data_IF_371902501852
#
_entry.id   IF_371902501852
#
_cell.length_a   1.000
_cell.length_b   1.000
_cell.length_c   1.000
_cell.angle_alpha   90.00
_cell.angle_beta   90.00
_cell.angle_gamma   90.00
#
_symmetry.space_group_name_H-M   'P 1'
#
loop_
_entity.id
_entity.type
_entity.pdbx_description
1 polymer ?
#
# COMPACT_ATOMS: atom_id res chain seq x y z
N UNK A 1 1.49 21.68 9.01
CA UNK A 1 2.71 21.60 9.68
C UNK A 1 3.74 21.02 9.48
N UNK A 2 4.75 20.91 8.20
CA UNK A 2 6.10 20.06 7.91
C UNK A 2 6.22 19.75 9.18
N UNK A 3 6.30 18.39 9.26
CA UNK A 3 7.59 17.57 10.57
C UNK A 3 9.05 17.76 9.93
N UNK A 4 9.42 18.24 10.04
CA UNK A 4 11.44 18.48 10.55
C UNK A 4 11.78 17.43 10.97
N UNK A 5 12.03 16.62 9.76
CA UNK A 5 12.36 14.93 9.83
C UNK A 5 14.30 15.30 10.07
N UNK A 6 14.65 14.69 10.74
CA UNK A 6 16.01 14.70 10.90
C UNK A 6 16.64 13.48 10.41
N UNK A 7 18.05 13.45 9.67
CA UNK A 7 18.67 12.69 9.01
C UNK A 7 18.48 11.20 9.79
N UNK A 8 18.79 11.33 11.06
CA UNK A 8 18.58 10.29 12.12
C UNK A 8 17.30 9.45 12.29
N UNK A 9 16.10 10.28 12.33
CA UNK A 9 14.79 9.46 11.81
C UNK A 9 14.78 8.88 11.07
N UNK A 10 15.62 9.61 9.52
CA UNK A 10 15.25 8.56 8.09
C UNK A 10 16.07 7.09 8.11
N UNK A 11 16.91 7.63 9.01
CA UNK A 11 18.41 6.30 8.86
C UNK A 11 17.50 5.30 9.78
N UNK A 12 16.42 5.33 10.73
CA UNK A 12 15.59 4.49 11.52
C UNK A 12 14.74 4.29 10.53
N UNK A 13 13.75 5.51 9.96
CA UNK A 13 12.50 4.78 9.05
C UNK A 13 13.36 3.60 8.01
N UNK A 14 14.22 4.14 7.29
CA UNK A 14 15.17 3.06 6.37
C UNK A 14 15.52 1.52 7.28
N UNK A 15 15.98 1.54 8.40
CA UNK A 15 16.11 0.43 9.16
C UNK A 15 14.77 -0.40 9.29
N UNK A 16 14.00 0.50 9.84
CA UNK A 16 12.42 -0.30 9.91
C UNK A 16 11.66 -1.06 8.98
N UNK A 17 12.17 0.05 8.02
CA UNK A 17 11.26 -0.30 6.32
C UNK A 17 12.10 -2.20 6.26
N UNK A 18 13.38 -1.86 5.98
CA UNK A 18 14.17 -3.00 5.87
C UNK A 18 13.96 -4.54 6.25
N UNK A 19 13.41 -4.10 8.13
CA UNK A 19 13.13 -5.66 8.67
C UNK A 19 11.45 -5.53 8.07
N UNK A 20 10.41 -4.80 8.05
CA UNK A 20 9.53 -4.99 7.17
C UNK A 20 9.23 -5.40 6.27
N UNK A 21 10.33 -5.12 5.15
CA UNK A 21 10.34 -5.86 3.50
C UNK A 21 10.97 -7.31 4.20
N UNK A 22 12.10 -7.25 5.05
CA UNK A 22 12.34 -9.19 5.32
C UNK A 22 11.68 -10.03 5.35
N UNK A 23 10.37 -9.33 6.28
CA UNK A 23 9.85 -10.59 7.04
C UNK A 23 8.85 -11.18 5.99
N UNK A 24 8.67 -10.41 4.49
CA UNK A 24 8.47 -11.65 3.48
C UNK A 24 9.01 -11.72 2.51
N UNK A 25 10.54 -12.21 2.95
CA UNK A 25 11.83 -12.64 1.87
C UNK A 25 10.74 -14.15 1.74
N UNK A 26 10.64 -14.64 2.70
CA UNK A 26 10.07 -15.80 2.40
C UNK A 26 9.05 -16.29 1.34
N UNK A 27 8.71 -15.48 0.42
CA UNK A 27 8.08 -15.53 -0.38
C UNK A 27 8.49 -15.41 -2.01
N UNK A 28 9.83 -14.88 -1.57
CA UNK A 28 10.78 -15.27 -3.04
C UNK A 28 11.78 -16.18 -2.75
N UNK A 29 12.01 -17.23 -3.87
CA UNK A 29 12.62 -18.34 -3.82
C UNK A 29 13.85 -17.71 -4.33
N UNK A 30 14.12 -16.12 -4.57
CA UNK A 30 15.89 -15.52 -5.12
C UNK A 30 16.02 -14.58 -4.39
N UNK A 31 17.26 -14.29 -3.91
CA UNK A 31 17.37 -12.84 -3.68
C UNK A 31 17.26 -11.68 -4.45
N UNK A 32 17.66 -11.87 -5.69
CA UNK A 32 17.18 -10.89 -6.47
C UNK A 32 15.75 -10.24 -6.51
N UNK A 33 14.77 -10.93 -6.59
CA UNK A 33 13.65 -10.45 -6.82
C UNK A 33 13.32 -9.36 -5.16
N UNK A 34 13.74 -10.15 -4.11
CA UNK A 34 13.36 -9.52 -3.00
C UNK A 34 14.33 -7.75 -3.11
N UNK A 35 15.20 -7.11 -3.34
CA UNK A 35 16.53 -6.08 -3.71
C UNK A 35 15.05 -5.74 -4.99
N UNK A 36 14.73 -6.08 -5.69
CA UNK A 36 13.98 -5.01 -6.72
C UNK A 36 12.46 -5.11 -6.26
N UNK A 37 12.06 -6.07 -5.14
CA UNK A 37 10.75 -5.83 -4.55
C UNK A 37 11.20 -4.10 -3.20
N UNK A 38 12.34 -4.52 -2.46
CA UNK A 38 12.20 -3.25 -2.02
C UNK A 38 12.64 -2.06 -2.49
N UNK A 39 13.07 -2.05 -3.80
CA UNK A 39 13.55 -1.05 -4.91
C UNK A 39 12.18 -0.35 -5.21
N UNK A 40 11.11 -1.12 -5.67
CA UNK A 40 9.85 -0.84 -5.84
C UNK A 40 9.01 0.00 -4.68
N UNK A 41 9.08 -0.55 -3.36
CA UNK A 41 8.30 -0.03 -2.19
C UNK A 41 8.73 1.19 -1.87
N UNK A 42 9.92 1.48 -1.84
CA UNK A 42 10.77 2.72 -1.83
C UNK A 42 9.95 3.71 -2.94
N UNK A 43 10.45 2.98 -4.29
CA UNK A 43 9.94 4.02 -5.09
C UNK A 43 8.49 4.34 -4.85
N UNK A 44 7.30 3.77 -4.54
CA UNK A 44 6.18 3.86 -4.72
C UNK A 44 5.92 5.15 -3.42
N UNK A 45 6.60 4.87 -2.21
CA UNK A 45 6.20 5.83 -1.03
C UNK A 45 7.62 7.31 -0.66
N UNK A 46 8.13 6.87 -2.21
CA UNK A 46 8.92 8.32 -2.31
C UNK A 46 7.92 9.61 -2.48
N UNK A 47 8.83 10.79 -3.04
CA UNK A 47 8.06 12.20 -3.95
C UNK A 47 8.07 12.43 -5.13
N UNK A 48 8.61 11.09 -5.74
CA UNK A 48 8.75 10.79 -7.24
C UNK A 48 6.95 11.32 -7.88
N UNK A 49 6.88 12.13 -8.89
CA UNK A 49 5.91 13.11 -9.50
C UNK A 49 5.26 11.55 -10.23
N UNK A 50 6.39 11.23 -11.00
CA UNK A 50 5.59 9.76 -11.71
C UNK A 50 5.83 8.84 -11.31
N UNK A 51 4.68 7.23 -10.62
CA UNK A 51 5.48 6.12 -10.39
C UNK A 51 5.36 5.25 -11.59
N UNK A 52 6.27 5.41 -11.95
CA UNK A 52 6.48 3.88 -13.54
C UNK A 52 7.41 3.66 -12.88
N UNK A 53 7.70 2.65 -13.97
CA UNK A 53 9.05 1.92 -13.30
C UNK A 53 10.59 2.01 -14.28
N UNK A 54 10.09 3.29 -15.00
CA UNK A 54 11.54 4.20 -15.48
C UNK A 54 11.95 5.17 -14.72
N UNK A 55 11.14 6.06 -13.57
CA UNK A 55 11.59 6.55 -12.89
C UNK A 55 11.76 5.81 -11.60
N UNK A 56 11.14 4.97 -11.34
CA UNK A 56 11.56 4.01 -10.05
C UNK A 56 12.75 3.46 -10.38
N UNK A 57 13.16 2.87 -11.18
CA UNK A 57 14.60 2.48 -11.43
C UNK A 57 15.65 3.67 -11.80
N UNK A 58 15.54 4.66 -12.26
CA UNK A 58 16.33 5.46 -11.75
C UNK A 58 16.94 6.23 -10.57
N UNK A 59 15.74 6.16 -9.36
CA UNK A 59 15.95 5.90 -7.98
C UNK A 59 16.78 4.87 -7.42
N UNK A 60 16.83 3.94 -7.91
CA UNK A 60 17.21 2.82 -7.30
C UNK A 60 18.30 2.43 -8.16
N UNK A 61 18.83 3.03 -9.27
CA UNK A 61 20.18 3.56 -9.54
C UNK A 61 20.60 2.40 -10.87
N UNK A 62 19.12 1.93 -11.21
CA UNK A 62 19.11 0.94 -12.27
C UNK A 62 19.08 1.59 -13.38
N UNK A 63 20.53 1.01 -14.16
CA UNK A 63 20.22 1.14 -15.71
C UNK A 63 19.32 1.14 -17.01
N UNK A 64 18.11 0.40 -16.30
CA UNK A 64 17.25 -0.06 -17.45
C UNK A 64 15.55 -0.06 -16.34
N UNK A 65 14.53 0.35 -17.05
CA UNK A 65 13.69 -0.17 -16.12
C UNK A 65 13.36 -1.77 -16.34
N UNK A 66 14.12 -2.61 -16.81
CA UNK A 66 13.74 -3.97 -17.11
C UNK A 66 13.87 -5.32 -16.18
N UNK A 67 14.79 -4.78 -14.83
CA UNK A 67 14.45 -5.19 -13.43
C UNK A 67 13.23 -5.34 -12.94
N UNK A 68 12.35 -3.85 -12.93
CA UNK A 68 11.35 -3.81 -12.42
C UNK A 68 10.48 -4.13 -12.74
N UNK A 69 10.51 -4.09 -14.61
CA UNK A 69 9.28 -4.18 -14.99
C UNK A 69 9.15 -6.37 -15.30
N UNK A 70 10.37 -6.70 -15.27
CA UNK A 70 10.77 -8.45 -15.33
C UNK A 70 9.90 -8.95 -13.62
N UNK A 71 10.53 -7.88 -12.72
CA UNK A 71 10.02 -8.72 -11.19
C UNK A 71 8.31 -8.09 -11.56
N UNK A 72 7.70 -7.51 -12.46
CA UNK A 72 6.22 -7.52 -12.28
C UNK A 72 5.53 -8.38 -12.94
N UNK A 73 6.35 -8.60 -14.43
CA UNK A 73 5.42 -9.23 -15.39
C UNK A 73 5.89 -10.73 -15.40
N UNK A 74 6.94 -11.29 -14.93
CA UNK A 74 7.81 -12.90 -15.62
C UNK A 74 8.67 -13.38 -14.07
N UNK A 75 9.08 -12.33 -12.90
CA UNK A 75 9.17 -12.93 -11.96
C UNK A 75 8.41 -14.03 -10.82
N UNK A 76 8.82 -15.04 -10.27
CA UNK A 76 7.94 -15.93 -9.59
C UNK A 76 7.90 -15.61 -8.34
N UNK A 77 6.80 -14.77 -8.05
CA UNK A 77 6.21 -14.95 -6.53
C UNK A 77 4.12 -14.63 -6.82
N UNK A 78 3.80 -14.95 -5.95
CA UNK A 78 2.58 -14.79 -5.69
C UNK A 78 1.80 -13.50 -4.94
N UNK A 79 1.32 -12.67 -5.99
CA UNK A 79 0.73 -11.48 -5.36
C UNK A 79 -0.14 -11.93 -4.49
N UNK A 80 -1.35 -13.32 -4.41
CA UNK A 80 -2.23 -13.02 -3.40
C UNK A 80 -1.46 -13.70 -2.05
N UNK A 81 -0.40 -14.39 -2.23
CA UNK A 81 0.44 -14.69 -0.79
C UNK A 81 0.83 -13.30 -0.06
N UNK A 82 1.33 -12.61 -0.75
CA UNK A 82 2.13 -11.19 -0.40
C UNK A 82 0.73 -10.51 0.21
N UNK A 83 -0.14 -10.52 -0.71
CA UNK A 83 -1.66 -9.90 0.20
C UNK A 83 -2.32 -10.25 1.04
N UNK A 84 -2.27 -11.81 1.33
CA UNK A 84 -2.62 -12.32 2.75
C UNK A 84 -1.51 -12.46 3.98
N UNK A 85 -0.22 -12.31 3.49
CA UNK A 85 0.73 -12.17 4.64
C UNK A 85 0.35 -10.30 4.97
N UNK A 86 0.79 -9.72 4.38
CA UNK A 86 0.41 -8.35 4.24
C UNK A 86 -1.23 -7.98 5.01
N UNK A 87 -2.24 -8.66 5.26
CA UNK A 87 -3.48 -8.82 5.63
C UNK A 87 -3.27 -9.08 7.19
N UNK A 88 -2.42 -10.26 7.39
CA UNK A 88 -1.81 -10.31 8.27
C UNK A 88 -1.62 -9.82 9.69
N UNK A 89 -0.40 -9.18 8.88
CA UNK A 89 0.37 -8.19 9.55
C UNK A 89 -0.22 -6.45 10.21
N UNK A 90 -1.04 -6.44 9.07
CA UNK A 90 -2.14 -5.53 9.73
C UNK A 90 -3.27 -5.87 10.81
N UNK A 91 -3.83 -7.26 10.67
CA UNK A 91 -4.83 -7.40 11.34
C UNK A 91 -4.27 -7.99 12.79
N UNK A 92 -2.27 -8.11 13.37
CA UNK A 92 -1.95 -8.19 14.13
C UNK A 92 -1.31 -7.06 15.12
N UNK A 93 -0.91 -6.08 14.06
CA UNK A 93 -0.44 -4.88 14.50
C UNK A 93 -1.89 -3.69 14.58
N UNK A 94 -2.53 -3.71 13.90
CA UNK A 94 -3.18 -2.67 13.14
C UNK A 94 -4.85 -2.96 13.86
N UNK A 95 -4.96 -4.70 14.33
CA UNK A 95 -6.01 -4.69 15.19
C UNK A 95 -6.18 -4.79 16.36
N UNK A 96 -7.80 -4.11 16.50
CA UNK A 96 -7.95 -3.32 17.62
C UNK A 96 -9.44 -3.94 18.08
N UNK A 97 -10.11 -4.36 18.88
CA UNK A 97 -11.08 -5.10 19.63
C UNK A 97 -11.96 -3.38 19.50
N UNK A 98 -11.69 -2.88 19.37
CA UNK A 98 -12.78 -1.39 19.07
C UNK A 98 -12.50 -0.18 18.02
N UNK A 99 -11.80 -0.91 17.13
CA UNK A 99 -11.16 0.14 15.99
C UNK A 99 -12.41 -0.20 15.04
N UNK A 100 -12.87 0.63 14.21
CA UNK A 100 -13.39 0.58 13.19
C UNK A 100 -12.49 0.17 11.92
N UNK A 101 -13.17 -0.40 11.09
CA UNK A 101 -12.44 -0.72 9.51
C UNK A 101 -13.10 0.21 8.97
N UNK A 102 -12.45 0.60 8.47
CA UNK A 102 -13.56 1.58 7.29
C UNK A 102 -13.10 0.68 5.77
N UNK A 103 -13.58 0.35 5.26
CA UNK A 103 -13.96 0.28 3.65
C UNK A 103 -14.06 0.81 2.87
N UNK A 104 -13.34 2.09 2.43
CA UNK A 104 -13.38 2.71 0.97
C UNK A 104 -13.14 2.22 0.24
N UNK A 105 -14.05 2.15 -1.34
CA UNK A 105 -13.63 1.91 -2.48
C UNK A 105 -13.53 3.25 -3.35
N UNK A 106 -11.88 3.28 -3.51
CA UNK A 106 -11.68 4.52 -4.78
C UNK A 106 -11.95 4.11 -6.19
N UNK A 107 -12.75 4.49 -6.66
CA UNK A 107 -12.86 4.40 -8.02
C UNK A 107 -11.36 5.49 -9.15
N UNK A 108 -11.02 4.56 -10.17
CA UNK A 108 -10.00 5.59 -11.14
C UNK A 108 -10.17 4.92 -12.09
N UNK A 109 -11.10 6.52 -12.75
CA UNK A 109 -11.55 5.96 -14.41
C UNK A 109 -10.30 5.75 -15.09
N UNK A 110 -11.23 4.59 -16.52
CA UNK A 110 -9.85 4.08 -17.15
C UNK A 110 -10.46 3.48 -18.57
N UNK A 111 -9.45 4.31 -19.39
CA UNK A 111 -9.87 4.74 -21.06
C UNK A 111 -9.37 3.13 -21.61
N UNK A 112 -9.76 1.82 -21.74
CA UNK A 112 -9.68 0.68 -22.45
C UNK A 112 -9.60 -0.30 -21.56
N UNK A 113 -8.89 -1.55 -22.02
CA UNK A 113 -9.28 -2.62 -20.82
C UNK A 113 -7.69 -3.10 -20.51
N UNK A 114 -6.40 -2.73 -20.83
CA UNK A 114 -5.58 -2.92 -20.36
C UNK A 114 -4.79 -3.07 -19.41
N UNK A 115 -5.53 -2.34 -17.87
CA UNK A 115 -4.86 -1.99 -16.91
C UNK A 115 -5.66 -2.77 -15.78
N UNK A 116 -4.63 -3.67 -15.14
CA UNK A 116 -4.97 -4.52 -14.11
C UNK A 116 -5.86 -3.62 -13.27
N UNK A 117 -7.24 -5.05 -13.25
CA UNK A 117 -8.33 -4.76 -12.29
C UNK A 117 -9.49 -3.93 -12.57
N UNK A 118 -9.34 -2.99 -14.22
CA UNK A 118 -9.94 -2.53 -15.24
C UNK A 118 -11.24 -3.39 -15.67
N UNK A 119 -12.66 -2.65 -15.06
CA UNK A 119 -13.54 -3.61 -15.81
C UNK A 119 -14.80 -2.69 -15.61
N UNK A 120 -16.06 -2.67 -16.46
CA UNK A 120 -17.11 -2.42 -16.43
C UNK A 120 -17.99 -2.74 -14.38
N UNK A 121 -17.71 -1.27 -13.59
CA UNK A 121 -17.95 -1.43 -12.39
C UNK A 121 -18.32 0.42 -11.92
N UNK A 122 -19.25 0.11 -11.16
CA UNK A 122 -19.57 1.48 -10.91
C UNK A 122 -18.83 2.68 -10.18
N UNK A 123 -18.72 4.06 -11.60
CA UNK A 123 -17.76 4.60 -11.01
C UNK A 123 -18.25 6.20 -10.37
N UNK A 124 -17.97 6.07 -9.06
CA UNK A 124 -18.36 6.92 -8.00
C UNK A 124 -18.38 8.77 -8.91
N UNK A 125 -17.25 8.50 -9.61
CA UNK A 125 -17.03 9.67 -9.94
C UNK A 125 -17.77 10.46 -10.85
N UNK A 126 -18.36 9.58 -11.88
CA UNK A 126 -19.77 9.49 -12.59
C UNK A 126 -20.86 9.44 -12.93
N UNK A 127 -20.83 8.32 -11.75
CA UNK A 127 -22.64 7.95 -11.30
C UNK A 127 -22.84 7.06 -12.20
N UNK A 128 -22.33 5.84 -13.06
CA UNK A 128 -22.67 5.40 -13.95
C UNK A 128 -21.65 3.97 -14.13
N UNK A 129 -21.90 2.83 -14.27
CA UNK A 129 -21.76 1.84 -14.76
C UNK A 129 -20.43 2.14 -15.91
N UNK A 130 -18.65 1.50 -16.11
CA UNK A 130 -18.18 2.17 -17.01
C UNK A 130 -16.58 1.46 -16.39
N UNK A 131 -16.37 1.64 -17.41
CA UNK A 131 -14.29 0.68 -16.95
C UNK A 131 -13.61 2.03 -16.35
N UNK A 132 -13.74 1.41 -14.94
CA UNK A 132 -12.42 2.02 -13.90
C UNK A 132 -12.23 0.97 -13.02
N UNK A 133 -11.11 1.20 -12.55
CA UNK A 133 -9.98 0.42 -11.59
C UNK A 133 -10.96 0.66 -9.87
N UNK A 134 -11.75 -0.11 -9.16
CA UNK A 134 -11.64 -0.17 -8.01
C UNK A 134 -10.58 -0.50 -7.11
N UNK A 135 -10.14 0.65 -6.05
CA UNK A 135 -9.36 -0.32 -5.35
C UNK A 135 -9.99 -0.07 -3.83
N UNK A 136 -9.53 -0.87 -2.98
CA UNK A 136 -10.31 -0.95 -2.14
C UNK A 136 -9.36 -0.21 -1.21
N UNK A 137 -9.53 1.09 -0.16
CA UNK A 137 -8.97 1.30 0.99
C UNK A 137 -9.50 0.83 2.32
N UNK A 138 -9.03 0.44 3.11
CA UNK A 138 -8.84 0.58 4.61
C UNK A 138 -8.13 1.53 4.98
N UNK A 139 -8.44 2.84 5.47
CA UNK A 139 -8.19 3.95 6.93
C UNK A 139 -8.75 3.27 8.25
N UNK A 140 -7.62 3.42 9.29
CA UNK A 140 -8.26 3.25 10.55
C UNK A 140 -8.81 4.58 10.64
N UNK A 141 -9.96 4.53 11.58
CA UNK A 141 -10.28 5.29 12.82
C UNK A 141 -9.64 5.25 13.70
N UNK A 142 -9.09 5.83 14.64
CA UNK A 142 -9.04 5.55 15.90
C UNK A 142 -9.98 6.16 16.70
N UNK A 143 -10.85 5.28 16.93
CA UNK A 143 -12.13 5.95 17.96
C UNK A 143 -11.33 6.89 19.17
N UNK A 144 -12.01 8.38 19.86
CA UNK A 144 -12.12 8.23 20.63
C UNK A 144 -12.61 7.76 22.07
N UNK A 145 -11.79 7.30 22.55
CA UNK A 145 -12.81 6.17 23.63
C UNK A 145 -13.66 7.90 24.40
N UNK A 146 -15.33 7.80 24.29
CA UNK A 146 -15.75 8.28 25.17
C UNK A 146 -16.11 7.92 26.32
N UNK A 147 -15.66 7.88 27.34
CA UNK A 147 -15.49 6.99 28.67
C UNK A 147 -17.10 8.17 29.50
N UNK A 148 -17.95 7.68 29.41
CA UNK A 148 -18.60 8.21 29.44
C UNK A 148 -19.11 8.29 31.36
N UNK A 149 -19.60 9.59 32.20
CA UNK A 149 -20.24 9.81 33.53
C UNK A 149 -21.81 9.88 33.38
N UNK A 150 -22.26 8.84 33.99
CA UNK A 150 -23.99 8.84 34.30
C UNK A 150 -23.81 10.64 35.27
N UNK A 151 -25.12 10.88 35.16
CA UNK A 151 -26.95 10.24 34.80
C UNK A 151 -27.39 11.82 36.50
N UNK A 152 -29.07 11.80 36.29
CA UNK A 152 -29.11 12.01 37.17
C UNK A 152 -30.70 12.45 36.61
N UNK A 153 -31.99 11.55 36.64
CA UNK A 153 -33.39 12.07 37.38
C UNK A 153 -34.04 13.18 36.92
N UNK A 154 -35.32 12.99 36.25
CA UNK A 154 -36.39 12.69 37.09
C UNK A 154 -37.69 13.84 36.51
N UNK A 155 -38.49 13.86 35.77
CA UNK A 155 -39.88 14.28 35.80
C UNK A 155 -40.00 15.83 35.36
#
# INVERSE_FOLDING_TARGET
MLVDVTEEQLGWWAEELAIFLGDFDHLFARPEPREVFADLVEGLLSDLRRKNAWTMSARAGHVTPSRIQKFLNAASWSADALLDELRGYVAEHLGDPVGSLVLDDTQVRKKGTKSVGVAPQHCGVTGDVRNCQVMVRLPRDAGEADSGSDGEHGR
#
